data_IF_512990124582
#
_entry.id   IF_512990124582
#
_cell.length_a   1.000
_cell.length_b   1.000
_cell.length_c   1.000
_cell.angle_alpha   90.00
_cell.angle_beta   90.00
_cell.angle_gamma   90.00
#
_symmetry.space_group_name_H-M   'P 1'
#
loop_
_entity.id
_entity.type
_entity.pdbx_description
1 polymer ?
#
# COMPACT_ATOMS: atom_id res chain seq x y z
N UNK A 1 2.03 -21.15 -7.04
CA UNK A 1 1.67 -20.73 -8.16
C UNK A 1 0.37 -19.48 -7.73
N UNK A 2 0.33 -18.70 -8.36
CA UNK A 2 -0.56 -17.37 -8.27
C UNK A 2 -2.05 -17.29 -7.29
N UNK A 3 -2.32 -17.16 -6.65
CA UNK A 3 -3.27 -16.95 -5.66
C UNK A 3 -4.44 -16.13 -6.39
N UNK A 4 -5.47 -15.75 -7.44
CA UNK A 4 -6.11 -14.75 -8.28
C UNK A 4 -7.41 -14.87 -7.81
N UNK A 5 -8.33 -13.91 -7.45
CA UNK A 5 -9.61 -13.65 -7.05
C UNK A 5 -10.25 -12.52 -8.32
N UNK A 6 -11.47 -13.13 -8.87
CA UNK A 6 -12.12 -12.30 -9.87
C UNK A 6 -13.39 -12.01 -9.03
N UNK A 7 -13.77 -13.01 -7.94
CA UNK A 7 -15.73 -12.44 -7.47
C UNK A 7 -15.02 -12.18 -6.11
N UNK A 8 -15.93 -11.60 -5.36
CA UNK A 8 -15.46 -11.27 -3.45
C UNK A 8 -15.74 -12.37 -3.27
N UNK A 9 -14.34 -12.30 -2.69
CA UNK A 9 -13.80 -13.77 -1.67
C UNK A 9 -12.41 -13.36 -1.14
N UNK A 10 -12.64 -13.46 0.20
CA UNK A 10 -10.83 -13.20 1.13
C UNK A 10 -9.99 -14.22 0.36
N UNK A 11 -8.71 -13.16 0.35
CA UNK A 11 -7.39 -14.18 -0.18
C UNK A 11 -6.79 -14.23 1.51
N UNK A 12 -5.78 -15.23 1.44
CA UNK A 12 -5.36 -15.59 2.35
C UNK A 12 -3.73 -16.13 1.97
N UNK A 13 -2.60 -16.34 2.15
CA UNK A 13 -1.65 -16.80 1.77
C UNK A 13 -0.80 -17.02 2.92
N UNK A 14 -0.53 -18.19 3.03
CA UNK A 14 0.72 -18.66 4.20
C UNK A 14 2.46 -18.84 3.67
N UNK A 15 2.47 -19.31 2.72
CA UNK A 15 2.97 -19.33 1.52
C UNK A 15 3.80 -18.13 0.62
N UNK A 16 5.29 -18.44 -0.21
CA UNK A 16 5.19 -16.97 -0.78
C UNK A 16 4.86 -17.47 -2.11
N UNK A 17 3.47 -16.50 -2.60
CA UNK A 17 2.96 -16.49 -4.01
C UNK A 17 2.34 -14.97 -4.10
N UNK A 18 2.24 -15.15 -5.42
CA UNK A 18 2.35 -13.34 -5.87
C UNK A 18 0.17 -13.39 -6.27
N UNK A 19 -0.08 -12.63 -5.09
CA UNK A 19 -2.07 -12.23 -4.96
C UNK A 19 -2.76 -11.55 -6.04
N UNK A 20 -2.80 -11.93 -6.83
CA UNK A 20 -3.81 -10.51 -7.24
C UNK A 20 -5.72 -10.76 -7.64
N UNK A 21 -6.11 -9.68 -6.92
CA UNK A 21 -7.96 -9.08 -7.00
C UNK A 21 -8.63 -8.16 -7.73
N UNK A 22 -8.82 -9.00 -8.46
CA UNK A 22 -9.47 -7.76 -9.29
C UNK A 22 -10.68 -7.50 -8.95
N UNK A 23 -11.91 -8.21 -8.21
CA UNK A 23 -12.66 -7.38 -6.83
C UNK A 23 -12.73 -7.40 -6.08
N UNK A 24 -13.45 -6.81 -5.14
CA UNK A 24 -13.32 -6.42 -3.47
C UNK A 24 -13.51 -7.66 -2.88
N UNK A 25 -11.95 -7.81 -2.28
CA UNK A 25 -11.80 -9.08 -1.45
C UNK A 25 -10.50 -8.49 -0.18
N UNK A 26 -10.78 -8.76 0.77
CA UNK A 26 -9.88 -9.23 1.66
C UNK A 26 -8.19 -9.70 1.52
N UNK A 27 -7.24 -9.24 1.51
CA UNK A 27 -6.05 -9.48 1.24
C UNK A 27 -5.10 -9.75 2.59
N UNK A 28 -4.90 -10.75 2.91
CA UNK A 28 -3.80 -11.30 4.47
C UNK A 28 -2.78 -12.37 3.75
N UNK A 29 -1.45 -11.54 3.88
CA UNK A 29 -0.16 -11.98 3.40
C UNK A 29 0.38 -12.53 4.94
N UNK A 30 1.07 -14.14 5.04
CA UNK A 30 1.82 -13.83 6.31
C UNK A 30 3.38 -14.24 5.44
N UNK A 31 3.58 -14.81 4.21
CA UNK A 31 4.91 -14.71 3.75
C UNK A 31 5.43 -13.91 2.45
N UNK A 32 6.65 -13.31 2.66
CA UNK A 32 7.29 -12.31 1.06
C UNK A 32 6.09 -12.89 0.31
N UNK A 33 5.11 -12.23 -0.56
CA UNK A 33 4.27 -12.21 -1.42
C UNK A 33 3.96 -10.80 -2.28
N UNK A 34 4.34 -11.10 -3.66
CA UNK A 34 3.69 -9.90 -4.53
C UNK A 34 2.22 -9.44 -4.06
N UNK A 35 1.85 -8.41 -3.96
CA UNK A 35 -0.09 -8.51 -3.86
C UNK A 35 -0.20 -7.48 -4.99
N UNK A 36 -1.02 -7.56 -5.85
CA UNK A 36 -2.01 -6.38 -6.91
C UNK A 36 -3.12 -5.97 -6.41
N UNK A 37 -3.69 -5.06 -6.27
CA UNK A 37 -5.42 -5.65 -5.81
C UNK A 37 -6.13 -3.71 -7.19
N UNK A 38 -7.07 -4.34 -7.59
CA UNK A 38 -7.56 -3.15 -8.89
C UNK A 38 -8.50 -2.69 -7.96
N UNK A 39 -9.05 -3.28 -6.89
CA UNK A 39 -10.20 -2.71 -6.62
C UNK A 39 -10.31 -2.02 -4.56
N UNK A 40 -11.51 -1.90 -4.27
CA UNK A 40 -11.84 -1.27 -3.06
C UNK A 40 -11.41 -2.36 -1.82
N UNK A 41 -10.46 -2.88 -1.39
CA UNK A 41 -9.89 -3.76 -0.37
C UNK A 41 -8.73 -3.62 0.78
N UNK A 42 -8.94 -4.30 1.58
CA UNK A 42 -7.68 -4.04 2.85
C UNK A 42 -6.39 -5.08 2.68
N UNK A 43 -5.26 -4.76 2.49
CA UNK A 43 -4.26 -5.37 2.32
C UNK A 43 -3.34 -5.31 3.42
N UNK A 44 -3.06 -6.43 4.38
CA UNK A 44 -2.24 -6.88 5.60
C UNK A 44 -1.33 -7.58 5.05
N UNK A 45 -0.11 -7.58 4.71
CA UNK A 45 1.25 -8.09 4.83
C UNK A 45 1.91 -8.16 6.02
N UNK A 46 2.33 -9.37 6.88
CA UNK A 46 3.37 -8.97 7.82
C UNK A 46 4.87 -9.44 7.40
N UNK A 47 4.83 -10.29 6.45
CA UNK A 47 6.04 -10.23 5.56
C UNK A 47 6.84 -9.11 4.46
N UNK A 48 7.90 -9.05 4.22
CA UNK A 48 8.11 -8.01 3.05
C UNK A 48 7.52 -8.58 1.93
N UNK A 49 6.50 -7.27 1.05
CA UNK A 49 5.69 -8.00 0.40
C UNK A 49 5.47 -6.56 -0.74
N UNK A 50 5.66 -6.16 -1.82
CA UNK A 50 5.76 -5.46 -2.82
C UNK A 50 4.12 -4.89 -2.85
N UNK A 51 3.28 -3.95 -2.54
CA UNK A 51 1.92 -4.09 -2.59
C UNK A 51 1.67 -2.55 -3.57
N UNK A 52 0.48 -3.50 -4.34
CA UNK A 52 0.40 -2.21 -5.50
C UNK A 52 -1.55 -1.88 -5.22
N UNK A 53 -1.97 -0.89 -4.83
CA UNK A 53 -3.28 -0.79 -4.96
C UNK A 53 -3.74 0.44 -5.88
N UNK A 54 -4.59 0.11 -6.88
CA UNK A 54 -5.26 0.94 -8.38
C UNK A 54 -6.40 1.66 -7.52
N UNK A 55 -7.22 1.10 -6.51
CA UNK A 55 -8.40 1.97 -6.15
C UNK A 55 -8.14 1.97 -4.49
N UNK A 56 -9.05 2.66 -3.94
CA UNK A 56 -9.15 3.39 -2.21
C UNK A 56 -9.15 1.83 -1.49
N UNK A 57 -8.41 1.50 -1.02
CA UNK A 57 -7.64 0.27 -0.53
C UNK A 57 -6.68 0.83 1.15
N UNK A 58 -7.11 0.57 2.32
CA UNK A 58 -6.14 0.40 3.51
C UNK A 58 -5.18 -0.76 3.01
N UNK A 59 -4.08 0.02 3.46
CA UNK A 59 -2.80 -1.05 3.36
C UNK A 59 -2.30 -0.73 4.88
N UNK A 60 -1.75 -2.24 5.32
CA UNK A 60 -1.17 -2.19 6.61
C UNK A 60 -0.28 -2.99 6.53
N UNK A 61 1.41 -2.50 6.86
CA UNK A 61 2.48 -3.68 6.43
C UNK A 61 3.26 -3.52 8.05
N UNK A 62 3.28 -4.97 8.22
CA UNK A 62 4.59 -4.25 9.10
C UNK A 62 5.87 -4.79 9.11
N UNK A 63 6.12 -5.13 8.12
CA UNK A 63 7.42 -5.54 7.43
C UNK A 63 8.07 -4.31 6.32
N UNK A 64 9.37 -4.36 5.95
CA UNK A 64 9.64 -3.51 4.68
C UNK A 64 8.89 -3.73 3.44
N UNK A 65 8.42 -2.96 3.00
CA UNK A 65 7.33 -3.23 1.93
C UNK A 65 7.25 -1.56 1.08
N UNK A 66 7.56 -1.97 -0.31
CA UNK A 66 7.67 -1.09 -1.10
C UNK A 66 6.07 -1.19 -1.11
N UNK A 67 5.27 0.28 -1.30
CA UNK A 67 3.74 0.47 -1.35
C UNK A 67 3.79 1.65 -2.36
N UNK A 68 2.39 0.94 -3.33
CA UNK A 68 2.50 2.40 -4.00
C UNK A 68 0.67 2.34 -4.75
N UNK A 69 0.62 3.01 -4.20
CA UNK A 69 -1.15 3.67 -4.15
C UNK A 69 -1.55 4.34 -5.53
N UNK A 70 -2.71 4.41 -5.87
CA UNK A 70 -2.64 5.31 -7.03
C UNK A 70 -4.16 6.12 -7.02
N UNK A 71 -4.92 6.09 -5.87
CA UNK A 71 -6.33 6.56 -5.21
C UNK A 71 -5.76 6.67 -3.79
N UNK A 72 -6.61 7.86 -2.98
CA UNK A 72 -6.86 7.85 -1.86
C UNK A 72 -6.68 6.70 -1.28
N UNK A 73 -5.94 6.40 0.03
CA UNK A 73 -5.86 5.27 0.58
C UNK A 73 -5.21 5.03 2.04
N UNK A 74 -5.29 5.18 3.36
CA UNK A 74 -4.94 4.92 4.26
C UNK A 74 -3.78 4.15 4.14
N UNK A 75 -2.15 4.53 4.64
CA UNK A 75 -0.98 3.49 4.49
C UNK A 75 -0.68 3.88 5.72
N UNK A 76 -0.24 2.45 6.53
CA UNK A 76 0.24 2.63 8.04
C UNK A 76 1.24 1.18 7.86
N UNK A 77 2.86 1.62 7.77
CA UNK A 77 3.84 1.25 7.64
C UNK A 77 4.58 1.37 8.87
N UNK A 78 4.66 -0.05 9.67
CA UNK A 78 5.70 -0.08 10.57
C UNK A 78 6.98 -0.19 11.04
N UNK A 79 7.47 -0.60 9.41
CA UNK A 79 9.16 -0.82 9.39
C UNK A 79 9.63 -0.11 8.01
N UNK A 80 10.88 0.02 8.26
CA UNK A 80 11.35 1.38 6.91
C UNK A 80 10.51 0.49 5.26
N UNK A 81 9.55 2.06 5.28
CA UNK A 81 9.16 1.51 3.78
C UNK A 81 9.04 2.52 2.60
N UNK A 82 9.31 2.19 1.23
CA UNK A 82 9.33 3.35 0.33
C UNK A 82 7.86 3.14 0.26
N UNK A 83 6.73 4.76 -0.01
CA UNK A 83 5.72 5.30 0.08
C UNK A 83 5.79 5.75 -1.29
N UNK A 84 5.13 5.26 -2.50
CA UNK A 84 4.58 6.26 -3.47
C UNK A 84 2.45 6.42 -3.59
N UNK A 85 2.45 7.38 -3.58
CA UNK A 85 0.97 7.91 -3.94
C UNK A 85 0.53 8.66 -4.76
N UNK A 86 -0.26 8.94 -5.75
CA UNK A 86 -0.45 9.16 -6.58
C UNK A 86 -1.76 10.35 -6.37
N UNK A 87 -2.56 10.16 -5.39
CA UNK A 87 -3.89 11.07 -4.63
C UNK A 87 -3.11 10.95 -3.44
N UNK A 88 -3.99 12.31 -2.90
CA UNK A 88 -3.81 12.42 -1.33
C UNK A 88 -4.07 11.36 -0.76
N UNK A 89 -3.47 10.73 0.54
CA UNK A 89 -3.32 9.60 0.77
C UNK A 89 -2.75 9.71 2.12
N UNK A 90 -3.69 9.49 3.69
CA UNK A 90 -3.03 9.77 5.13
C UNK A 90 -2.26 8.35 5.06
N UNK A 91 -1.01 8.89 5.76
CA UNK A 91 0.01 8.16 5.95
C UNK A 91 0.67 8.00 7.23
N UNK A 92 0.58 7.01 7.31
CA UNK A 92 1.46 6.69 9.13
C UNK A 92 2.87 5.41 9.31
N UNK A 93 4.05 6.00 9.38
CA UNK A 93 5.05 5.83 9.27
C UNK A 93 5.80 5.51 11.13
N UNK A 94 5.89 4.12 11.17
CA UNK A 94 6.38 4.37 12.93
C UNK A 94 7.97 4.36 12.83
N UNK A 95 8.51 3.87 11.69
CA UNK A 95 10.45 3.69 11.26
C UNK A 95 10.50 4.81 9.44
N UNK A 96 12.00 4.79 9.80
CA UNK A 96 12.12 6.06 8.58
C UNK A 96 11.64 5.43 7.34
N UNK A 97 10.72 6.46 6.33
CA UNK A 97 10.30 6.20 5.35
C UNK A 97 10.55 6.92 4.25
N UNK A 98 10.78 6.84 3.00
CA UNK A 98 10.35 7.42 2.04
C UNK A 98 9.53 7.87 1.64
N UNK A 99 8.60 8.81 1.60
CA UNK A 99 7.18 9.33 1.28
C UNK A 99 7.55 10.23 -0.33
N UNK A 100 6.93 9.83 -1.52
CA UNK A 100 6.50 10.27 -2.44
C UNK A 100 5.39 10.69 -2.72
N UNK A 101 4.80 11.52 -2.68
CA UNK A 101 3.42 11.80 -3.16
C UNK A 101 2.92 12.83 -4.57
N UNK A 102 2.37 12.54 -5.29
CA UNK A 102 2.07 13.47 -6.34
C UNK A 102 0.51 14.51 -6.49
N UNK A 103 0.19 14.71 -4.86
CA UNK A 103 -0.77 15.32 -4.14
C UNK A 103 -0.36 15.58 -2.63
N UNK A 104 -1.06 16.51 -2.18
CA UNK A 104 -1.04 17.05 -0.83
C UNK A 104 -1.55 15.81 0.13
N UNK A 105 -0.70 15.23 0.94
CA UNK A 105 -0.27 13.89 1.93
C UNK A 105 -0.04 14.32 2.78
N UNK A 106 -1.29 13.71 4.17
CA UNK A 106 -1.26 13.95 5.61
C UNK A 106 -0.01 12.80 5.95
N UNK A 107 0.88 13.15 6.66
CA UNK A 107 2.06 12.32 7.27
C UNK A 107 1.99 12.46 8.63
N UNK A 108 2.18 11.23 9.49
CA UNK A 108 2.56 11.03 10.57
C UNK A 108 3.69 10.37 10.82
N UNK A 109 5.12 10.44 11.59
CA UNK A 109 5.87 9.70 11.51
C UNK A 109 6.27 9.63 13.01
N UNK A 110 6.80 8.56 13.51
CA UNK A 110 6.84 8.41 15.01
C UNK A 110 9.00 8.54 14.84
N UNK A 111 9.61 8.60 13.56
CA UNK A 111 10.87 8.66 13.38
C UNK A 111 10.92 9.64 12.10
N UNK A 112 12.23 9.93 11.44
CA UNK A 112 12.80 10.70 10.76
C UNK A 112 12.13 10.22 9.36
N UNK A 113 10.65 11.24 8.50
CA UNK A 113 10.90 10.67 7.27
C UNK A 113 11.49 11.72 5.85
N UNK A 114 11.89 11.56 5.15
CA UNK A 114 11.93 12.11 3.71
C UNK A 114 10.73 12.01 2.74
N UNK A 115 10.45 13.17 2.77
CA UNK A 115 9.28 13.54 1.80
C UNK A 115 9.45 14.44 0.91
N UNK A 116 8.75 13.80 -0.30
CA UNK A 116 8.72 15.02 -1.53
C UNK A 116 7.40 14.65 -1.91
N UNK A 117 6.63 15.79 -1.77
CA UNK A 117 5.61 16.32 -3.05
C UNK A 117 5.84 16.92 -4.25
N UNK A 118 5.15 16.69 -5.04
CA UNK A 118 4.83 17.26 -6.35
C UNK A 118 3.01 17.98 -6.41
N UNK A 119 3.03 19.02 -6.88
CA UNK A 119 1.57 19.40 -7.09
C UNK A 119 1.07 20.05 -8.13
N UNK A 120 0.31 19.42 -8.81
CA UNK A 120 0.22 20.48 -10.00
C UNK A 120 -0.21 21.58 -9.70
N UNK A 121 0.67 22.95 -10.19
CA UNK A 121 0.54 24.27 -9.96
C UNK A 121 -0.80 24.57 -10.82
N UNK A 122 -1.58 25.50 -9.83
CA UNK A 122 -2.91 25.80 -10.80
C UNK A 122 -2.11 26.54 -12.11
N UNK A 123 -2.50 26.66 -12.71
CA UNK A 123 -2.35 27.44 -13.87
C UNK A 123 -3.03 28.95 -14.30
N UNK A 124 -3.22 29.30 -13.45
CA UNK A 124 -3.55 31.15 -13.60
C UNK A 124 -2.33 31.52 -13.36
#
# INVERSE_FOLDING_TARGET
SPIQAASPSPIQAASPSPIQAASPSPIQAASPSPIQAASSSPIQAASPSPIQAASPSPIQAASPSPIQAASPSPIQAASPSPIQAASPSPIQAASPSPIQAASPSPIQAASPSPIQAASPSPIQ
#
